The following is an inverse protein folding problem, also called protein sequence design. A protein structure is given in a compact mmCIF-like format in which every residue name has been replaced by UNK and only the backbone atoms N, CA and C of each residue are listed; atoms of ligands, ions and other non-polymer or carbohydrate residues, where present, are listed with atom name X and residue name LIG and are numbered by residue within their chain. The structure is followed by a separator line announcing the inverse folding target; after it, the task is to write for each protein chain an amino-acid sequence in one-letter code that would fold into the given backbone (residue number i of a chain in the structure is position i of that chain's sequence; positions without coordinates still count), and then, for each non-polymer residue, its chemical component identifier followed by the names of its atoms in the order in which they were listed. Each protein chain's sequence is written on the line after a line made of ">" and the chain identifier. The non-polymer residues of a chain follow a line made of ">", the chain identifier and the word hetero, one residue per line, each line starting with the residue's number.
data_IF_826748276020
#
_entry.id   IF_826748276020
#
_cell.length_a   1.000
_cell.length_b   1.000
_cell.length_c   1.000
_cell.angle_alpha   90.00
_cell.angle_beta   90.00
_cell.angle_gamma   90.00
#
_symmetry.space_group_name_H-M   'P 1'
#
loop_
_entity.id
_entity.type
_entity.pdbx_description
1 polymer ?
#
# COMPACT_ATOMS: atom_id res chain seq x y z
N UNK A 1 -4.05 4.65 26.71
CA UNK A 1 -3.12 3.65 27.75
C UNK A 1 -3.25 2.42 27.26
N UNK A 2 -2.37 1.93 26.50
CA UNK A 2 -1.80 0.74 25.75
C UNK A 2 -1.93 -0.36 26.35
N UNK A 3 -3.16 -1.29 26.50
CA UNK A 3 -3.77 -2.40 27.09
C UNK A 3 -2.91 -3.65 26.35
N UNK A 4 -2.08 -4.29 27.27
CA UNK A 4 -2.15 -5.38 26.53
C UNK A 4 -3.72 -6.49 26.69
N UNK A 5 -4.34 -6.86 25.23
CA UNK A 5 -5.41 -7.74 26.14
C UNK A 5 -5.38 -8.95 25.50
N UNK A 6 -5.78 -9.77 25.92
CA UNK A 6 -6.21 -11.40 25.74
C UNK A 6 -6.84 -11.18 24.43
N UNK A 7 -6.81 -11.70 23.13
CA UNK A 7 -7.88 -11.81 22.14
C UNK A 7 -9.40 -12.63 22.85
N UNK A 8 -10.11 -11.67 22.95
CA UNK A 8 -11.32 -12.04 23.15
C UNK A 8 -12.41 -12.55 21.98
N UNK A 9 -13.58 -12.93 22.31
CA UNK A 9 -14.51 -13.37 20.81
C UNK A 9 -14.60 -12.43 20.13
N UNK A 10 -14.48 -11.74 19.13
CA UNK A 10 -14.36 -10.97 18.20
C UNK A 10 -15.48 -12.08 16.79
N UNK A 11 -16.17 -10.90 16.24
CA UNK A 11 -17.36 -11.65 15.13
C UNK A 11 -16.71 -12.93 14.21
N UNK A 12 -17.11 -13.76 13.30
CA UNK A 12 -16.97 -13.79 12.49
C UNK A 12 -16.84 -13.35 10.93
N UNK A 13 -15.30 -13.37 10.65
CA UNK A 13 -14.98 -13.58 9.00
C UNK A 13 -15.05 -13.99 8.58
N UNK A 14 -16.42 -13.50 7.44
CA UNK A 14 -16.61 -14.61 6.16
C UNK A 14 -15.14 -15.03 5.18
N UNK A 15 -15.18 -14.08 4.06
CA UNK A 15 -14.30 -14.13 2.97
C UNK A 15 -13.34 -13.34 3.44
N UNK A 16 -12.00 -13.31 3.17
CA UNK A 16 -10.98 -12.54 3.41
C UNK A 16 -10.62 -12.15 1.91
N UNK A 17 -10.32 -10.80 1.43
CA UNK A 17 -9.35 -10.73 0.30
C UNK A 17 -8.50 -9.70 0.84
N UNK A 18 -7.15 -9.93 0.27
CA UNK A 18 -5.74 -9.01 0.12
C UNK A 18 -5.67 -8.18 -1.77
N UNK A 19 -5.20 -6.72 -0.88
CA UNK A 19 -4.90 -5.95 -2.00
C UNK A 19 -3.66 -5.37 -1.94
N UNK A 20 -2.70 -5.50 -3.01
CA UNK A 20 -1.02 -5.22 -2.71
C UNK A 20 -1.19 -4.45 -4.20
N UNK A 21 -0.29 -3.09 -4.60
CA UNK A 21 0.29 -2.82 -5.79
C UNK A 21 1.75 -2.94 -5.52
N UNK A 22 2.25 -3.32 -6.78
CA UNK A 22 3.85 -3.13 -6.92
C UNK A 22 3.81 -1.64 -8.71
N UNK A 23 5.65 -1.05 -8.01
CA UNK A 23 5.72 -0.56 -8.88
C UNK A 23 7.31 -0.50 -9.40
N UNK A 24 7.12 -0.38 -10.81
CA UNK A 24 8.66 -0.42 -11.14
C UNK A 24 8.84 0.94 -11.86
N UNK A 25 10.46 0.93 -12.53
CA UNK A 25 10.47 2.60 -12.97
C UNK A 25 11.36 1.77 -14.50
N UNK A 26 10.84 2.01 -15.38
CA UNK A 26 11.85 1.68 -16.60
C UNK A 26 12.48 2.68 -17.63
N UNK A 27 13.67 3.05 -17.38
CA UNK A 27 14.25 3.76 -17.66
C UNK A 27 14.98 4.19 -19.72
N UNK A 28 13.93 5.00 -20.23
CA UNK A 28 14.33 4.85 -21.43
C UNK A 28 15.45 6.45 -21.49
N UNK A 29 15.98 6.61 -22.83
CA UNK A 29 16.40 7.84 -23.00
C UNK A 29 15.83 8.74 -23.54
N UNK A 30 15.65 9.77 -22.47
CA UNK A 30 14.65 10.72 -22.55
C UNK A 30 13.39 10.64 -21.68
N UNK A 31 13.16 9.34 -21.82
CA UNK A 31 11.63 9.30 -21.05
C UNK A 31 11.89 7.88 -20.05
N UNK A 32 11.04 8.46 -18.86
CA UNK A 32 10.91 7.62 -17.37
C UNK A 32 9.24 7.03 -17.82
N UNK A 33 9.07 5.69 -17.65
CA UNK A 33 8.12 4.85 -17.83
C UNK A 33 8.05 4.17 -16.18
N UNK A 34 6.69 5.11 -15.32
CA UNK A 34 6.14 3.65 -14.77
C UNK A 34 5.13 3.09 -14.36
N UNK A 35 5.48 1.67 -14.16
CA UNK A 35 4.59 0.72 -14.51
C UNK A 35 4.26 0.66 -12.97
N UNK A 36 2.59 0.52 -12.94
CA UNK A 36 1.86 -0.12 -11.21
C UNK A 36 0.97 -0.63 -11.63
N UNK A 37 1.05 -1.73 -11.16
CA UNK A 37 0.27 -2.88 -11.41
C UNK A 37 -0.83 -3.19 -9.78
N UNK A 38 -1.35 -3.60 -9.57
CA UNK A 38 -2.38 -4.02 -8.78
C UNK A 38 -3.24 -5.02 -8.14
N UNK A 39 -3.41 -6.11 -7.35
CA UNK A 39 -3.75 -6.80 -7.21
C UNK A 39 -4.51 -7.45 -6.21
N UNK A 40 -5.97 -7.42 -6.42
CA UNK A 40 -7.66 -7.95 -5.31
C UNK A 40 -7.28 -9.41 -5.89
N UNK A 41 -6.86 -10.11 -4.22
CA UNK A 41 -6.91 -11.68 -4.54
C UNK A 41 -7.76 -12.19 -3.55
N UNK A 42 -8.65 -13.35 -3.45
CA UNK A 42 -9.19 -13.88 -2.54
C UNK A 42 -8.60 -15.17 -2.40
N UNK A 43 -9.71 -16.12 -1.61
CA UNK A 43 -9.43 -17.65 -1.27
C UNK A 43 -9.22 -18.28 -2.73
N UNK A 44 -8.85 -19.12 -3.18
CA UNK A 44 -8.83 -20.10 -4.21
C UNK A 44 -10.27 -20.46 -5.17
N UNK A 45 -11.27 -20.64 -4.53
CA UNK A 45 -12.42 -20.50 -5.00
C UNK A 45 -13.23 -19.24 -5.12
N UNK A 46 -12.62 -18.05 -4.49
CA UNK A 46 -12.68 -16.43 -4.82
C UNK A 46 -12.44 -15.58 -5.80
N UNK A 47 -12.31 -16.33 -7.44
CA UNK A 47 -11.37 -15.99 -8.46
C UNK A 47 -12.90 -14.80 -8.62
N UNK A 48 -12.11 -13.33 -8.54
CA UNK A 48 -13.19 -12.60 -8.95
C UNK A 48 -13.06 -12.49 -10.29
N UNK A 49 -13.89 -13.07 -11.75
CA UNK A 49 -13.48 -12.47 -13.01
C UNK A 49 -13.12 -11.39 -12.97
N UNK A 50 -12.68 -10.96 -13.85
CA UNK A 50 -12.62 -9.47 -14.91
C UNK A 50 -11.51 -8.67 -14.24
N UNK A 51 -10.86 -9.15 -13.17
CA UNK A 51 -9.87 -7.93 -12.18
C UNK A 51 -8.92 -7.88 -12.62
N UNK A 52 -7.86 -8.17 -14.50
CA UNK A 52 -6.83 -8.36 -14.59
C UNK A 52 -6.50 -6.37 -15.56
N UNK A 53 -7.70 -5.49 -14.88
CA UNK A 53 -6.54 -4.26 -15.36
C UNK A 53 -6.65 -2.87 -14.83
N UNK A 54 -6.35 -3.91 -13.47
CA UNK A 54 -5.51 -3.01 -12.34
C UNK A 54 -4.56 -2.66 -12.81
N UNK A 55 -3.65 -2.29 -13.74
CA UNK A 55 -2.10 -2.02 -14.27
C UNK A 55 -2.29 -0.50 -14.68
N UNK A 56 -1.76 0.82 -14.73
CA UNK A 56 -1.46 1.76 -14.66
C UNK A 56 -0.20 2.27 -15.28
N UNK A 57 -0.02 2.79 -16.17
CA UNK A 57 1.34 3.34 -16.83
C UNK A 57 1.54 4.61 -16.34
N UNK A 58 2.32 5.05 -15.50
CA UNK A 58 2.92 6.61 -15.20
C UNK A 58 3.90 6.79 -16.38
N UNK A 59 3.61 7.84 -17.50
CA UNK A 59 4.84 8.57 -18.27
C UNK A 59 5.91 9.49 -17.60
N UNK A 60 6.59 9.91 -17.83
CA UNK A 60 7.34 11.31 -17.82
C UNK A 60 8.38 11.43 -19.12
N UNK A 61 8.12 12.48 -19.46
CA UNK A 61 9.44 12.56 -20.13
C UNK A 61 10.02 14.19 -19.39
N UNK A 62 11.77 13.34 -19.64
CA UNK A 62 12.61 14.27 -19.15
C UNK A 62 13.12 15.62 -19.60
N UNK A 63 12.58 15.63 -20.81
CA UNK A 63 12.82 17.01 -21.99
C UNK A 63 11.04 17.44 -21.60
N UNK A 64 11.26 18.72 -21.99
CA UNK A 64 10.20 19.44 -22.35
C UNK A 64 9.28 18.89 -23.41
N UNK A 65 8.63 18.18 -23.52
CA UNK A 65 7.51 17.23 -24.28
C UNK A 65 6.29 18.14 -24.68
N UNK A 66 5.75 18.23 -25.83
CA UNK A 66 4.90 19.10 -26.14
C UNK A 66 3.44 18.87 -25.41
N UNK A 67 2.86 19.63 -25.32
CA UNK A 67 1.90 19.45 -24.31
C UNK A 67 0.78 18.97 -24.25
N UNK A 68 0.31 19.08 -25.70
CA UNK A 68 -0.52 18.94 -26.68
C UNK A 68 -0.21 17.27 -26.79
N UNK A 69 0.78 16.97 -27.62
CA UNK A 69 1.48 15.67 -27.74
C UNK A 69 1.15 14.68 -26.64
N UNK A 70 1.48 15.35 -25.54
CA UNK A 70 0.85 14.80 -24.16
C UNK A 70 -0.15 14.09 -23.98
N UNK A 71 -1.33 15.21 -24.09
CA UNK A 71 -2.84 14.84 -24.07
C UNK A 71 -2.96 14.22 -25.08
N UNK A 72 -2.18 13.97 -26.39
CA UNK A 72 -3.10 13.60 -27.50
C UNK A 72 -2.74 11.83 -26.63
N UNK A 73 -1.35 11.61 -26.64
CA UNK A 73 -1.45 10.71 -25.57
C UNK A 73 -1.73 9.79 -25.34
N UNK A 74 -2.88 10.77 -23.62
CA UNK A 74 -3.15 10.39 -22.82
C UNK A 74 -4.75 10.21 -23.26
N UNK A 75 -5.42 10.66 -24.32
CA UNK A 75 -6.47 10.78 -25.25
C UNK A 75 -6.92 9.25 -25.90
N UNK A 76 -5.14 8.81 -26.63
CA UNK A 76 -4.92 7.79 -27.45
C UNK A 76 -5.21 5.75 -26.49
N UNK A 77 -4.25 6.25 -25.31
CA UNK A 77 -4.08 4.98 -24.58
C UNK A 77 -5.33 4.33 -23.74
N UNK A 78 -6.41 5.78 -23.50
CA UNK A 78 -7.39 5.24 -22.52
C UNK A 78 -7.57 4.69 -21.13
N UNK A 79 -8.21 3.95 -21.10
CA UNK A 79 -8.29 3.18 -19.46
C UNK A 79 -7.23 2.54 -19.03
N UNK A 80 -6.63 1.86 -19.89
CA UNK A 80 -5.70 1.15 -19.48
C UNK A 80 -4.13 1.51 -19.04
N UNK A 81 -3.83 3.38 -19.15
CA UNK A 81 -2.48 3.38 -19.23
C UNK A 81 -3.36 4.71 -18.67
N UNK A 82 -2.31 5.19 -17.88
CA UNK A 82 -2.59 7.33 -17.15
C UNK A 82 -1.14 7.30 -17.45
N UNK A 83 -1.45 8.26 -18.26
CA UNK A 83 -0.02 9.26 -19.04
C UNK A 83 -0.33 10.55 -18.28
N UNK A 84 0.78 10.91 -17.27
CA UNK A 84 1.07 11.93 -16.35
C UNK A 84 2.15 13.11 -16.95
N UNK A 85 1.62 13.93 -17.35
CA UNK A 85 2.47 15.07 -18.27
C UNK A 85 2.59 16.13 -16.82
N UNK A 86 1.80 15.55 -15.65
CA UNK A 86 2.01 16.44 -14.53
C UNK A 86 1.76 15.85 -13.46
N UNK A 87 2.38 16.67 -12.53
CA UNK A 87 2.58 16.58 -11.04
C UNK A 87 1.66 17.56 -10.49
N UNK A 88 0.73 17.52 -9.51
CA UNK A 88 0.50 18.98 -9.27
C UNK A 88 -0.56 20.15 -10.17
N UNK A 89 -0.97 18.88 -11.11
CA UNK A 89 -1.32 20.06 -12.20
C UNK A 89 -0.26 20.88 -12.83
N UNK A 90 1.59 20.93 -12.82
CA UNK A 90 2.13 21.19 -13.20
C UNK A 90 3.10 20.46 -14.28
N UNK A 91 3.19 20.45 -15.01
CA UNK A 91 4.11 19.94 -16.35
C UNK A 91 5.57 19.59 -15.02
N UNK A 92 5.67 18.49 -15.48
CA UNK A 92 7.39 18.35 -15.04
C UNK A 92 8.52 19.11 -15.38
N UNK A 93 9.21 19.26 -14.53
CA UNK A 93 10.57 19.91 -14.65
C UNK A 93 11.60 19.50 -13.51
N UNK A 94 12.50 20.43 -13.55
CA UNK A 94 13.65 20.03 -12.80
C UNK A 94 13.20 19.88 -11.86
N UNK A 95 12.14 19.92 -10.75
CA UNK A 95 11.91 19.75 -9.53
C UNK A 95 11.53 18.55 -8.96
N UNK A 96 11.55 17.34 -9.84
CA UNK A 96 10.84 15.81 -9.93
C UNK A 96 11.42 15.09 -8.94
N UNK A 97 10.16 14.83 -8.01
CA UNK A 97 10.30 13.93 -7.27
C UNK A 97 9.70 12.66 -7.61
N UNK A 98 10.69 11.82 -7.33
CA UNK A 98 10.36 9.82 -7.97
C UNK A 98 9.59 9.69 -7.55
N UNK A 99 9.57 9.51 -5.58
CA UNK A 99 8.89 8.77 -5.25
C UNK A 99 7.66 9.32 -4.52
N UNK A 100 7.26 10.75 -5.22
CA UNK A 100 5.93 11.29 -5.26
C UNK A 100 4.58 10.81 -6.30
N UNK A 101 5.42 10.92 -7.66
CA UNK A 101 5.32 9.96 -8.70
C UNK A 101 4.67 8.34 -8.43
N UNK A 102 5.41 7.70 -8.04
CA UNK A 102 5.43 6.40 -7.67
C UNK A 102 4.18 6.36 -6.35
N UNK A 103 4.06 7.35 -5.89
CA UNK A 103 3.24 6.90 -4.49
C UNK A 103 1.73 7.84 -5.56
N UNK A 104 1.98 8.15 -5.77
CA UNK A 104 0.78 8.97 -6.49
C UNK A 104 -0.19 8.00 -7.74
N UNK A 105 0.90 7.18 -8.32
CA UNK A 105 -0.14 6.52 -9.44
C UNK A 105 -0.48 5.23 -8.48
N UNK A 106 0.05 4.55 -7.74
CA UNK A 106 0.12 3.43 -6.45
C UNK A 106 -1.09 3.78 -5.64
N UNK A 107 -1.54 4.71 -5.15
CA UNK A 107 -2.43 5.25 -4.36
C UNK A 107 -3.76 5.18 -5.39
N UNK A 108 -3.49 5.72 -6.52
CA UNK A 108 -4.57 5.68 -7.53
C UNK A 108 -5.40 4.35 -7.78
N UNK A 109 -4.10 3.21 -7.75
CA UNK A 109 -4.51 2.15 -8.46
C UNK A 109 -5.06 1.43 -7.23
N UNK A 110 -4.43 1.40 -5.99
CA UNK A 110 -4.90 0.88 -4.79
C UNK A 110 -6.46 1.37 -4.64
N UNK A 111 -7.08 2.89 -4.71
CA UNK A 111 -8.19 3.23 -4.41
C UNK A 111 -9.04 2.55 -5.46
N UNK A 112 -8.58 2.55 -6.75
CA UNK A 112 -9.82 1.56 -7.87
C UNK A 112 -9.87 0.19 -7.24
N UNK A 113 -8.52 -0.45 -6.61
CA UNK A 113 -9.24 -1.90 -6.51
C UNK A 113 -9.87 -2.20 -5.38
N UNK A 114 -10.35 -0.78 -4.24
CA UNK A 114 -11.06 -0.97 -3.62
C UNK A 114 -12.33 -0.63 -3.76
N UNK A 115 -12.85 0.43 -5.10
CA UNK A 115 -14.08 0.61 -5.67
C UNK A 115 -14.82 -0.51 -6.12
N UNK A 116 -13.31 -1.30 -7.14
CA UNK A 116 -13.77 -2.97 -7.67
C UNK A 116 -14.62 -3.71 -6.55
N UNK A 117 -13.64 -3.80 -4.64
CA UNK A 117 -14.21 -4.50 -4.36
C UNK A 117 -15.68 -4.30 -3.55
N UNK A 118 -15.88 -2.92 -3.54
CA UNK A 118 -16.98 -2.63 -3.42
C UNK A 118 -18.28 -2.76 -4.29
N UNK A 119 -17.92 -2.88 -5.48
CA UNK A 119 -18.59 -3.20 -6.77
C UNK A 119 -19.13 -4.88 -6.75
N UNK A 120 -18.23 -5.80 -5.78
CA UNK A 120 -18.99 -7.09 -6.09
C UNK A 120 -19.59 -7.16 -5.13
N UNK A 121 -20.31 -6.26 -4.23
CA UNK A 121 -21.37 -6.40 -3.53
C UNK A 121 -20.80 -7.65 -2.28
N UNK A 122 -20.03 -8.08 -1.74
CA UNK A 122 -19.33 -9.16 -1.07
C UNK A 122 -19.65 -8.30 0.50
N UNK A 123 -20.99 -8.64 1.01
CA UNK A 123 -21.06 -7.73 2.37
C UNK A 123 -20.72 -8.11 3.48
N UNK A 124 -20.40 -9.79 3.65
CA UNK A 124 -19.42 -10.08 4.82
C UNK A 124 -17.93 -9.94 4.55
N UNK A 125 -17.65 -9.58 3.48
CA UNK A 125 -16.25 -9.67 3.17
C UNK A 125 -15.43 -8.68 3.95
N UNK A 126 -14.27 -8.95 4.54
CA UNK A 126 -13.24 -8.02 4.91
C UNK A 126 -11.92 -7.33 3.77
N UNK A 127 -11.62 -6.55 3.26
CA UNK A 127 -10.54 -6.37 2.64
C UNK A 127 -9.30 -6.07 3.61
N UNK A 128 -8.48 -6.75 3.30
CA UNK A 128 -6.56 -6.08 3.70
C UNK A 128 -6.03 -5.67 2.52
N UNK A 129 -5.60 -4.43 2.73
CA UNK A 129 -4.49 -3.68 2.02
C UNK A 129 -3.26 -4.00 2.29
N UNK A 130 -2.32 -4.76 1.81
CA UNK A 130 -1.11 -3.85 1.91
C UNK A 130 -0.06 -2.70 2.10
N UNK A 131 -0.08 -2.21 3.52
CA UNK A 131 0.14 -0.19 4.25
C UNK A 131 -0.46 0.20 4.54
N UNK A 132 -0.94 0.94 4.68
CA UNK A 132 -1.73 2.54 5.35
C UNK A 132 -3.09 2.30 5.03
N UNK A 133 -4.33 1.74 5.92
CA UNK A 133 -5.56 2.12 4.73
C UNK A 133 -5.53 3.79 4.44
N UNK A 134 -5.12 4.49 4.62
CA UNK A 134 -5.09 5.88 3.78
C UNK A 134 -3.45 6.49 4.12
N UNK A 135 -2.67 6.38 2.41
CA UNK A 135 -1.44 7.63 2.74
C UNK A 135 -1.10 8.52 4.03
N UNK A 136 -0.44 8.59 4.70
CA UNK A 136 0.06 9.06 5.83
C UNK A 136 1.55 9.69 5.48
N UNK A 137 1.71 10.43 4.14
CA UNK A 137 3.06 10.75 4.02
C UNK A 137 3.88 12.02 4.71
N UNK A 138 4.79 11.66 5.02
CA UNK A 138 5.64 13.16 6.11
C UNK A 138 5.83 14.33 5.65
N UNK A 139 5.27 14.38 3.98
CA UNK A 139 5.15 15.64 3.46
C UNK A 139 4.21 16.26 3.58
N UNK A 140 3.12 16.14 4.57
CA UNK A 140 1.63 16.50 5.36
C UNK A 140 2.37 16.90 6.60
N UNK A 141 3.43 16.31 7.25
CA UNK A 141 3.93 17.46 8.38
C UNK A 141 4.77 18.50 8.51
N UNK A 142 4.97 18.63 7.03
CA UNK A 142 5.97 19.68 6.76
C UNK A 142 5.26 20.87 6.22
N UNK A 143 5.59 21.96 6.64
CA UNK A 143 4.51 23.00 6.26
C UNK A 143 5.09 23.60 5.35
N UNK A 144 4.41 24.42 4.15
CA UNK A 144 4.46 25.05 2.72
C UNK A 144 5.09 23.82 1.90
N UNK A 145 4.59 22.42 1.98
CA UNK A 145 4.83 22.17 0.75
C UNK A 145 3.64 21.90 -0.14
N UNK A 146 4.13 21.93 -1.40
CA UNK A 146 3.08 21.98 -2.62
C UNK A 146 2.71 20.13 -2.69
N UNK A 147 3.20 19.48 -1.86
CA UNK A 147 2.69 18.18 -2.13
C UNK A 147 1.55 17.74 -1.12
N UNK A 148 1.46 18.46 -0.36
CA UNK A 148 0.86 18.19 0.77
C UNK A 148 -1.06 18.55 0.46
N UNK A 149 -1.55 19.32 -0.69
CA UNK A 149 -2.57 19.50 -0.96
C UNK A 149 -2.70 18.55 -1.84
N UNK A 150 -1.75 18.22 -2.79
CA UNK A 150 -2.07 16.42 -3.41
C UNK A 150 -2.57 15.62 -2.65
N UNK A 151 -1.47 15.31 -1.71
CA UNK A 151 -1.82 14.29 -0.96
C UNK A 151 -2.94 14.19 -0.17
N UNK A 152 -3.73 14.98 0.41
CA UNK A 152 -4.61 15.06 1.20
C UNK A 152 -6.07 15.34 0.31
N UNK A 153 -5.87 15.09 -1.54
CA UNK A 153 -7.28 14.89 -1.98
C UNK A 153 -6.69 13.38 -2.83
N UNK A 154 -5.56 12.72 -2.56
CA UNK A 154 -5.78 10.98 -2.24
C UNK A 154 -6.13 10.37 -1.35
N UNK A 155 -6.05 11.29 0.45
CA UNK A 155 -6.79 10.51 1.26
C UNK A 155 -8.18 10.79 1.16
N UNK A 156 -8.48 12.12 1.02
CA UNK A 156 -10.08 12.32 0.55
C UNK A 156 -10.55 11.04 -0.73
N UNK A 157 -10.03 10.71 -1.69
CA UNK A 157 -10.49 9.91 -2.44
C UNK A 157 -10.72 8.40 -2.03
N UNK A 158 -9.35 8.12 -1.28
CA UNK A 158 -9.52 6.91 -0.73
C UNK A 158 -10.59 6.56 0.59
N UNK A 159 -10.58 7.79 1.55
CA UNK A 159 -11.52 7.71 2.26
C UNK A 159 -13.03 7.35 1.85
N UNK A 160 -13.13 8.02 0.88
CA UNK A 160 -14.45 8.23 -0.37
C UNK A 160 -15.01 6.29 -0.61
N UNK A 161 -13.81 5.91 -1.44
CA UNK A 161 -13.95 4.34 -1.40
C UNK A 161 -14.29 3.52 -0.48
N UNK A 162 -13.76 3.67 0.87
CA UNK A 162 -13.45 3.14 1.55
C UNK A 162 -15.09 2.87 2.10
N UNK A 163 -15.74 4.22 2.09
CA UNK A 163 -17.24 4.34 2.74
C UNK A 163 -18.01 2.99 2.54
N UNK A 164 -18.33 2.35 3.83
CA UNK A 164 -19.35 1.01 3.35
C UNK A 164 -18.20 0.25 2.91
N UNK A 165 -16.84 0.03 3.51
CA UNK A 165 -16.50 -1.30 2.82
C UNK A 165 -15.79 -1.63 4.32
N UNK A 166 -16.00 -2.65 4.32
CA UNK A 166 -15.21 -3.74 5.91
C UNK A 166 -13.43 -3.86 5.26
N UNK A 167 -12.38 -2.59 5.76
CA UNK A 167 -11.44 -2.57 5.19
C UNK A 167 -10.40 -2.21 5.98
N UNK A 168 -9.04 -3.26 6.26
CA UNK A 168 -8.38 -2.33 7.29
C UNK A 168 -6.82 -2.50 6.36
N UNK A 169 -6.15 -1.67 6.74
CA UNK A 169 -4.58 -1.50 6.27
C UNK A 169 -3.45 -2.15 7.18
N UNK A 170 -2.07 -2.86 6.54
CA UNK A 170 -1.65 -3.61 7.48
C UNK A 170 -0.57 -3.16 7.41
N UNK A 171 0.09 -2.50 7.91
CA UNK A 171 1.32 -1.75 7.82
C UNK A 171 2.37 -2.56 8.55
N UNK A 172 3.44 -3.21 7.59
CA UNK A 172 4.31 -3.89 8.12
C UNK A 172 6.00 -3.30 8.63
N UNK A 173 6.14 -2.17 7.38
CA UNK A 173 7.02 -1.42 8.45
C UNK A 173 7.05 -0.11 9.32
N UNK A 174 7.45 -0.84 10.51
CA UNK A 174 7.13 0.00 11.66
C UNK A 174 8.59 0.49 11.99
N UNK A 175 9.65 0.67 11.61
CA UNK A 175 10.88 1.31 12.04
C UNK A 175 10.94 2.94 12.30
N UNK A 176 10.39 3.65 11.36
CA UNK A 176 10.15 4.87 10.81
C UNK A 176 8.93 5.42 11.49
N UNK A 177 7.80 4.27 12.28
CA UNK A 177 6.88 4.66 13.05
C UNK A 177 6.70 5.31 13.99
N UNK A 178 6.07 6.56 14.95
CA UNK A 178 6.61 6.61 16.10
C UNK A 178 5.17 7.57 16.49
N UNK A 179 4.18 7.08 16.19
CA UNK A 179 2.41 7.46 16.55
C UNK A 179 2.20 6.98 17.57
N UNK A 180 2.85 5.79 18.21
CA UNK A 180 2.20 5.16 19.91
C UNK A 180 3.39 5.79 20.56
N UNK A 181 4.50 5.67 20.14
CA UNK A 181 5.79 6.38 20.73
C UNK A 181 5.96 7.57 21.38
N UNK A 182 5.31 8.68 20.60
CA UNK A 182 5.02 9.97 20.40
C UNK A 182 4.12 10.02 21.56
N UNK A 183 2.62 9.49 21.36
CA UNK A 183 1.95 9.24 22.69
C UNK A 183 1.89 9.18 23.98
N UNK A 184 2.94 8.33 23.73
CA UNK A 184 3.24 7.98 25.33
C UNK A 184 5.00 8.54 25.91
N UNK A 185 5.73 9.46 25.10
CA UNK A 185 6.77 10.24 25.47
C UNK A 185 7.78 9.50 24.96
N UNK A 186 8.01 8.71 24.34
CA UNK A 186 9.44 8.02 23.95
C UNK A 186 10.04 7.98 22.61
N UNK A 187 11.44 8.35 22.27
CA UNK A 187 12.01 8.80 21.61
C UNK A 187 12.66 7.57 20.85
N UNK A 188 11.41 6.78 20.67
CA UNK A 188 11.99 5.65 20.11
C UNK A 188 11.03 5.07 18.91
N UNK A 189 11.27 3.93 18.41
CA UNK A 189 9.83 3.95 16.69
C UNK A 189 9.21 2.79 17.52
N UNK A 190 8.42 2.95 17.04
CA UNK A 190 7.10 1.79 17.51
C UNK A 190 7.10 0.71 17.23
N UNK A 191 8.01 -0.10 16.44
CA UNK A 191 8.30 -1.44 16.63
C UNK A 191 9.09 -1.49 17.14
N UNK A 192 10.11 -1.09 17.93
CA UNK A 192 10.96 -1.06 19.35
C UNK A 192 10.16 -0.67 20.31
N UNK A 193 9.23 -0.02 20.58
CA UNK A 193 8.49 -0.02 21.79
C UNK A 193 7.69 -1.00 22.30
N UNK A 194 6.73 -1.34 21.29
CA UNK A 194 5.92 -2.48 21.17
C UNK A 194 6.40 -3.94 21.60
N UNK A 195 7.65 -4.05 21.06
CA UNK A 195 8.46 -5.36 21.33
C UNK A 195 8.99 -5.20 22.62
N UNK A 196 9.46 -4.01 23.38
CA UNK A 196 9.46 -3.99 24.82
C UNK A 196 8.61 -4.18 25.24
N UNK A 197 7.39 -3.39 25.44
CA UNK A 197 6.22 -3.93 25.92
C UNK A 197 5.72 -4.43 26.26
N UNK A 198 5.73 -5.62 25.04
CA UNK A 198 4.95 -7.14 25.00
C UNK A 198 6.19 -8.34 25.62
N UNK A 199 7.28 -7.81 25.71
CA UNK A 199 8.70 -9.08 26.36
C UNK A 199 8.33 -8.60 27.64
N UNK A 200 8.57 -7.20 28.22
CA UNK A 200 8.39 -6.75 29.48
C UNK A 200 7.29 -7.27 30.35
N UNK A 201 5.86 -7.07 29.50
CA UNK A 201 4.58 -8.02 30.15
C UNK A 201 4.40 -9.34 29.90
N UNK A 202 4.63 -10.03 28.92
CA UNK A 202 4.35 -11.76 28.23
C UNK A 202 5.61 -12.30 29.16
N UNK A 203 7.05 -11.41 29.07
CA UNK A 203 8.03 -12.50 29.27
C UNK A 203 8.33 -13.03 27.91
N UNK A 204 9.19 -14.44 27.90
CA UNK A 204 10.16 -15.51 27.09
C UNK A 204 8.33 -16.14 26.53
N UNK A 205 8.52 -16.75 25.22
CA UNK A 205 8.07 -17.45 25.10
C UNK A 205 7.34 -17.43 23.44
N UNK A 206 6.22 -18.28 22.95
CA UNK A 206 5.76 -18.26 21.48
C UNK A 206 4.31 -17.69 22.00
N UNK A 207 4.04 -16.21 21.50
CA UNK A 207 2.35 -16.06 22.03
C UNK A 207 2.49 -14.50 20.61
N UNK A 208 0.87 -14.42 20.36
CA UNK A 208 0.76 -13.06 19.52
C UNK A 208 0.15 -12.20 20.64
N UNK A 209 0.18 -11.08 20.62
CA UNK A 209 -0.18 -9.94 21.47
C UNK A 209 -0.68 -9.11 20.62
N UNK A 210 -1.65 -8.29 20.97
CA UNK A 210 -2.36 -6.94 20.76
C UNK A 210 -2.23 -5.91 21.35
N UNK A 211 -1.79 -4.87 20.72
CA UNK A 211 -1.23 -3.37 21.60
C UNK A 211 -2.06 -2.14 20.78
N UNK A 212 -3.27 -1.78 21.82
CA UNK A 212 -3.81 -0.42 21.58
C UNK A 212 -5.07 -0.47 22.44
N UNK A 213 -6.34 0.46 21.81
CA UNK A 213 -6.20 1.11 20.53
C UNK A 213 -5.08 2.43 20.78
N UNK A 214 -4.98 2.97 19.46
CA UNK A 214 -4.68 4.30 19.30
C UNK A 214 -5.29 5.00 17.99
N UNK A 215 -5.60 6.21 17.96
CA UNK A 215 -6.13 6.91 17.06
C UNK A 215 -5.26 8.25 16.45
N UNK A 216 -4.96 8.06 14.69
CA UNK A 216 -4.01 8.60 14.01
C UNK A 216 -5.37 9.88 13.63
N UNK A 217 -4.97 11.09 13.41
CA UNK A 217 -5.50 11.73 12.82
C UNK A 217 -4.73 12.70 12.06
N UNK A 218 -5.28 13.12 10.77
CA UNK A 218 -4.35 13.25 9.40
C UNK A 218 -5.79 14.12 9.00
N UNK A 219 -5.17 15.83 8.86
CA UNK A 219 -6.58 16.79 9.10
C UNK A 219 -7.94 16.30 9.51
N UNK A 220 -8.80 16.08 8.43
CA UNK A 220 -10.56 15.70 9.58
C UNK A 220 -10.73 14.10 9.39
N UNK A 221 -9.45 13.46 8.37
CA UNK A 221 -9.92 12.02 8.82
C UNK A 221 -9.23 11.47 9.86
N UNK A 222 -10.12 10.50 10.64
CA UNK A 222 -9.09 9.61 11.55
C UNK A 222 -9.34 8.25 11.22
N UNK A 223 -8.17 7.77 11.74
CA UNK A 223 -7.89 5.76 11.77
C UNK A 223 -7.80 5.47 12.96
N UNK A 224 -8.52 4.23 13.06
CA UNK A 224 -8.27 3.54 14.39
C UNK A 224 -7.02 2.27 14.09
N UNK A 225 -6.12 2.10 15.29
CA UNK A 225 -4.98 1.46 15.03
C UNK A 225 -4.52 0.76 16.37
N UNK A 226 -4.52 -0.91 15.92
CA UNK A 226 -4.16 -1.75 16.56
C UNK A 226 -2.75 -2.17 16.18
N UNK A 227 -1.71 -2.51 17.00
CA UNK A 227 -0.61 -3.52 17.03
C UNK A 227 -0.53 -4.61 17.18
N UNK A 228 -0.01 -5.63 16.28
CA UNK A 228 -0.24 -7.02 16.38
C UNK A 228 1.63 -7.40 16.28
N UNK A 229 1.89 -8.31 17.74
CA UNK A 229 2.72 -8.62 18.03
C UNK A 229 2.93 -10.25 17.87
N UNK A 230 3.85 -10.86 17.43
CA UNK A 230 3.91 -11.86 17.01
C UNK A 230 5.24 -12.67 17.24
N UNK A 231 5.50 -13.22 18.63
CA UNK A 231 7.11 -14.28 19.56
C UNK A 231 6.73 -15.62 18.55
N UNK A 232 8.14 -16.07 18.12
CA UNK A 232 8.08 -17.31 18.56
C UNK A 232 9.97 -17.45 18.67
N UNK A 233 10.10 -17.84 19.88
CA UNK A 233 11.77 -17.76 20.49
C UNK A 233 11.93 -16.95 20.34
N UNK A 234 13.29 -16.59 19.60
CA UNK A 234 13.60 -15.08 19.80
C UNK A 234 13.39 -14.15 18.28
N UNK A 235 12.35 -14.61 18.00
CA UNK A 235 11.96 -13.90 16.66
C UNK A 235 10.96 -13.14 17.20
N UNK A 236 10.79 -12.04 17.32
CA UNK A 236 9.33 -10.84 17.41
C UNK A 236 9.64 -10.21 15.89
N UNK A 237 7.80 -10.35 15.37
CA UNK A 237 7.39 -9.24 14.28
C UNK A 237 6.01 -8.58 15.11
N UNK A 238 6.14 -7.48 14.17
CA UNK A 238 4.91 -6.56 14.24
C UNK A 238 4.63 -5.98 13.59
N UNK A 239 3.46 -6.09 13.15
CA UNK A 239 2.49 -4.84 12.50
C UNK A 239 1.26 -3.95 13.19
N UNK A 240 0.75 -3.15 12.37
CA UNK A 240 -0.49 -2.06 12.47
C UNK A 240 -1.03 -2.46 11.47
N UNK A 241 -2.07 -2.58 12.29
CA UNK A 241 -3.33 -2.81 11.65
C UNK A 241 -4.43 -1.32 12.09
N UNK A 242 -4.63 -1.32 10.50
CA UNK A 242 -5.42 0.53 10.56
C UNK A 242 -6.96 0.34 9.64
N UNK A 243 -7.86 0.72 10.28
CA UNK A 243 -9.56 0.93 10.12
C UNK A 243 -9.55 2.41 9.79
N UNK A 244 -11.18 2.66 9.50
CA UNK A 244 -11.63 3.95 9.86
C UNK A 244 -12.66 3.68 10.38
N UNK A 245 -13.13 2.68 11.35
CA UNK A 245 -13.77 2.33 12.11
C UNK A 245 -13.09 1.73 13.59
N UNK A 246 -13.28 2.00 14.55
CA UNK A 246 -12.67 1.40 16.00
C UNK A 246 -13.16 0.15 15.91
N UNK A 247 -14.25 -0.84 15.97
CA UNK A 247 -14.29 -2.35 16.11
C UNK A 247 -14.18 -2.70 14.80
N UNK A 248 -14.22 -2.03 13.64
CA UNK A 248 -13.35 -3.14 12.65
C UNK A 248 -11.76 -3.03 12.08
N UNK A 249 -11.32 -1.64 13.58
CA UNK A 249 -9.23 -2.37 13.54
C UNK A 249 -9.31 -2.91 14.30
N UNK A 250 -10.37 -3.44 15.17
CA UNK A 250 -9.86 -4.57 16.46
C UNK A 250 -10.86 -5.91 15.44
N UNK A 251 -11.31 -6.05 15.12
CA UNK A 251 -11.79 -7.14 14.32
C UNK A 251 -10.30 -7.67 13.40
N UNK A 252 -9.69 -6.36 12.76
CA UNK A 252 -8.94 -6.77 11.73
C UNK A 252 -7.58 -7.04 12.67
N UNK A 253 -7.38 -6.70 13.24
CA UNK A 253 -6.23 -6.86 14.22
C UNK A 253 -6.15 -8.66 14.91
N UNK A 254 -7.47 -8.95 15.06
CA UNK A 254 -7.73 -10.16 15.87
C UNK A 254 -7.18 -11.47 14.63
N UNK A 255 -7.99 -10.91 13.47
CA UNK A 255 -7.79 -11.90 12.26
C UNK A 255 -6.34 -11.91 11.91
N UNK A 256 -5.70 -10.54 11.90
CA UNK A 256 -4.02 -10.77 11.61
C UNK A 256 -3.23 -11.69 12.62
N UNK A 257 -3.49 -11.17 14.16
CA UNK A 257 -2.98 -11.90 15.03
C UNK A 257 -3.30 -13.78 14.78
N UNK A 258 -4.36 -13.99 14.44
CA UNK A 258 -4.79 -15.69 14.13
C UNK A 258 -3.81 -16.19 12.97
N UNK A 259 -3.83 -15.38 11.81
CA UNK A 259 -3.43 -15.41 10.35
C UNK A 259 -2.19 -15.28 9.62
N UNK A 260 -1.16 -14.83 10.38
CA UNK A 260 -0.18 -14.07 10.22
C UNK A 260 0.70 -15.03 10.57
N UNK A 261 1.81 -14.95 9.00
CA UNK A 261 2.83 -16.04 9.70
C UNK A 261 4.09 -15.28 10.58
N UNK A 262 5.40 -16.80 10.21
CA UNK A 262 6.51 -15.91 11.24
C UNK A 262 6.81 -14.63 11.05
N UNK A 263 6.49 -14.38 9.74
CA UNK A 263 7.51 -13.17 9.10
C UNK A 263 6.26 -12.03 9.41
N UNK A 264 5.28 -11.66 10.30
CA UNK A 264 4.09 -11.15 10.20
C UNK A 264 3.14 -10.47 9.14
N UNK A 265 2.74 -11.27 8.04
CA UNK A 265 2.56 -11.09 6.96
C UNK A 265 1.25 -12.43 6.81
N UNK A 266 0.08 -11.32 6.78
CA UNK A 266 -0.86 -12.36 6.63
C UNK A 266 -1.22 -12.80 5.40
N UNK A 267 -1.52 -14.23 5.00
CA UNK A 267 -2.09 -14.69 3.75
C UNK A 267 -2.50 -13.80 2.53
N UNK A 268 -3.23 -13.61 2.79
CA UNK A 268 -4.27 -12.57 1.96
C UNK A 268 -3.53 -11.74 1.17
N UNK A 269 -2.72 -10.90 1.86
CA UNK A 269 -1.54 -9.97 1.58
C UNK A 269 -0.71 -10.39 0.69
N UNK A 270 0.15 -11.54 1.46
CA UNK A 270 1.51 -12.42 0.76
C UNK A 270 0.66 -12.90 -0.75
N UNK A 271 -0.31 -13.48 -0.80
CA UNK A 271 -0.58 -13.71 -2.05
C UNK A 271 -0.80 -12.18 -3.10
N UNK A 272 -1.62 -11.43 -2.56
CA UNK A 272 -1.73 -10.11 -3.21
C UNK A 272 -0.36 -9.74 -4.04
N UNK A 273 0.65 -9.36 -2.66
CA UNK A 273 1.87 -9.05 -3.10
C UNK A 273 2.29 -9.83 -4.03
N UNK A 274 2.53 -10.98 -4.26
CA UNK A 274 2.97 -12.38 -4.84
C UNK A 274 2.45 -11.42 -6.77
N UNK A 275 1.14 -11.85 -6.43
CA UNK A 275 0.20 -11.77 -7.92
C UNK A 275 0.83 -10.20 -8.31
N UNK A 276 0.87 -9.35 -7.43
CA UNK A 276 1.12 -8.02 -8.04
C UNK A 276 2.49 -7.48 -8.01
N UNK A 277 3.58 -7.94 -7.83
CA UNK A 277 4.61 -8.65 -8.36
C UNK A 277 4.75 -9.14 -10.19
N UNK A 278 4.08 -9.91 -9.74
CA UNK A 278 4.43 -10.56 -11.02
C UNK A 278 3.69 -10.23 -12.23
N UNK A 279 2.46 -9.32 -12.24
CA UNK A 279 2.01 -8.89 -13.18
C UNK A 279 3.00 -7.62 -13.42
N UNK A 280 3.51 -7.11 -12.43
CA UNK A 280 4.56 -5.40 -13.17
C UNK A 280 5.42 -6.29 -13.69
N UNK A 281 6.35 -7.16 -13.08
CA UNK A 281 7.43 -7.74 -13.80
C UNK A 281 6.98 -8.22 -15.22
N UNK A 282 5.86 -8.70 -15.61
CA UNK A 282 5.40 -9.24 -16.86
C UNK A 282 5.30 -7.85 -18.12
N UNK A 283 4.43 -6.99 -17.19
CA UNK A 283 4.39 -5.79 -18.38
C UNK A 283 5.68 -5.03 -18.20
N UNK A 284 6.50 -4.63 -17.23
CA UNK A 284 7.84 -4.28 -17.41
C UNK A 284 8.66 -4.92 -18.78
N UNK A 285 8.23 -5.88 -18.47
CA UNK A 285 9.40 -6.95 -19.69
C UNK A 285 8.65 -6.66 -20.84
N UNK A 286 7.11 -6.81 -21.25
CA UNK A 286 6.74 -6.49 -22.43
C UNK A 286 7.16 -4.94 -23.39
N UNK A 287 6.67 -3.74 -21.89
CA UNK A 287 6.93 -2.79 -22.13
C UNK A 287 8.83 -2.68 -22.92
N UNK A 288 9.53 -3.20 -22.09
CA UNK A 288 11.14 -3.29 -22.88
C UNK A 288 11.05 -3.64 -23.93
N UNK A 289 10.32 -4.63 -24.39
CA UNK A 289 10.49 -5.50 -25.19
C UNK A 289 9.54 -4.59 -26.74
N UNK A 290 8.80 -4.21 -26.29
CA UNK A 290 7.98 -3.87 -27.35
C UNK A 290 8.51 -1.93 -27.99
N UNK A 291 8.94 -1.03 -26.67
CA UNK A 291 9.29 0.10 -26.78
C UNK A 291 9.95 0.43 -28.00
N UNK A 292 10.17 1.16 -28.48
CA UNK A 292 10.75 1.46 -29.49
C UNK A 292 11.99 2.55 -29.41
N UNK A 293 12.13 2.46 -27.93
CA UNK A 293 13.20 3.57 -27.45
C UNK A 293 14.72 2.94 -26.65
N UNK A 294 15.43 3.12 -26.61
CA UNK A 294 16.74 2.35 -25.82
C UNK A 294 16.37 2.78 -24.34
N UNK A 295 16.90 1.74 -23.86
CA UNK A 295 16.84 1.09 -22.42
C UNK A 295 18.30 2.15 -22.06
N UNK A 296 18.12 2.97 -20.74
CA UNK A 296 19.54 2.94 -20.42
C UNK A 296 20.19 2.10 -19.46
N UNK A 297 21.60 2.04 -19.09
CA UNK A 297 22.02 1.50 -17.60
C UNK A 297 20.93 1.08 -16.62
N UNK A 298 20.38 2.18 -16.11
CA UNK A 298 19.31 1.68 -14.74
C UNK A 298 17.75 1.29 -15.47
N UNK A 299 17.90 1.50 -16.50
CA UNK A 299 16.81 0.49 -17.16
C UNK A 299 16.92 -0.61 -17.69
N UNK A 300 18.01 -0.89 -18.07
CA UNK A 300 18.22 -2.57 -17.99
C UNK A 300 18.05 -3.09 -16.46
N UNK A 301 18.90 -2.16 -15.50
CA UNK A 301 19.11 -2.80 -14.06
C UNK A 301 17.57 -3.53 -13.71
N UNK A 302 16.22 -2.70 -13.73
CA UNK A 302 14.80 -2.51 -13.22
C UNK A 302 14.76 -3.85 -14.39
N UNK A 303 14.73 -4.02 -15.64
CA UNK A 303 14.97 -5.06 -16.50
C UNK A 303 15.10 -5.99 -16.07
N UNK A 304 16.00 -6.40 -15.37
CA UNK A 304 16.59 -7.41 -14.70
C UNK A 304 16.32 -8.17 -13.67
N UNK A 305 16.17 -7.25 -12.82
CA UNK A 305 15.20 -7.02 -11.51
C UNK A 305 13.67 -7.87 -12.16
N UNK A 306 13.58 -7.81 -13.08
CA UNK A 306 11.57 -8.12 -13.00
C UNK A 306 12.11 -9.14 -13.58
N UNK A 307 13.00 -9.64 -14.62
CA UNK A 307 13.39 -11.03 -15.04
C UNK A 307 13.37 -11.97 -13.91
N UNK A 308 14.36 -11.48 -13.15
CA UNK A 308 14.34 -12.45 -11.74
C UNK A 308 13.01 -12.97 -11.22
N UNK A 309 11.82 -12.04 -11.23
CA UNK A 309 10.54 -12.28 -10.28
C UNK A 309 10.02 -12.96 -11.03
N UNK A 310 9.86 -13.04 -12.69
CA UNK A 310 9.27 -13.64 -13.78
C UNK A 310 9.77 -15.46 -13.82
N UNK A 311 11.34 -15.88 -12.93
CA UNK A 311 11.77 -17.29 -13.50
C UNK A 311 11.97 -17.65 -11.96
N UNK A 312 11.28 -16.99 -10.79
CA UNK A 312 11.36 -17.89 -9.76
C UNK A 312 10.01 -18.99 -8.80
#
# INVERSE_FOLDING_TARGET
>A
TGRVEALGQVGSVGVVLGLDSQSSRLRFEGVDVYVVTGALVGPRNALVPGLPNAHWLGLRFRFRANEEALKGLEGEIGDFALVRSRVLGRVFDGTYNEEAVRDEVRTEVETRLVEEFRGLGLGDALLMVDGPIFPTPRVLTMSDNPYAELYMGFIQRRVEALRGVRAVGVVKRLGQSTYLAKCLGFGVDDDTLVKNQVTRSLGGGVYTAVVGPITIRVGDYTKYCWYVASRLGNSMSVVRVEALDRDLAMLGAVYVARTMGLDGVPIPIRLADRLARRLNAGITNLLASLAPLRLTYEGLEELNKALRELGG
#
